data_IF_712169112507
#
_entry.id   IF_712169112507
#
_cell.length_a   1.000
_cell.length_b   1.000
_cell.length_c   1.000
_cell.angle_alpha   90.00
_cell.angle_beta   90.00
_cell.angle_gamma   90.00
#
_symmetry.space_group_name_H-M   'P 1'
#
loop_
_entity.id
_entity.type
_entity.pdbx_description
1 polymer ?
#
# COMPACT_ATOMS: atom_id res chain seq x y z
N UNK A 1 -65.10 -21.26 78.17
CA UNK A 1 -63.75 -21.54 77.46
C UNK A 1 -63.82 -23.35 77.00
N UNK A 2 -64.05 -24.00 76.07
CA UNK A 2 -63.91 -24.01 74.76
C UNK A 2 -64.79 -24.54 73.99
N UNK A 3 -65.42 -23.92 73.23
CA UNK A 3 -66.48 -24.40 72.47
C UNK A 3 -66.55 -24.29 70.95
N UNK A 4 -65.66 -23.46 70.59
CA UNK A 4 -65.38 -22.77 69.09
C UNK A 4 -64.26 -24.05 68.32
N UNK A 5 -63.41 -24.55 69.50
CA UNK A 5 -62.74 -25.33 68.92
C UNK A 5 -62.87 -26.62 67.89
N UNK A 6 -64.20 -26.66 68.03
CA UNK A 6 -64.25 -28.26 67.62
C UNK A 6 -64.47 -27.99 66.50
N UNK A 7 -65.37 -27.28 65.87
CA UNK A 7 -65.98 -27.01 64.58
C UNK A 7 -65.45 -26.16 63.71
N UNK A 8 -63.99 -25.43 64.02
CA UNK A 8 -63.01 -25.58 62.86
C UNK A 8 -61.97 -26.34 62.88
N UNK A 9 -62.05 -27.19 63.44
CA UNK A 9 -60.82 -28.31 63.55
C UNK A 9 -61.85 -29.61 62.25
N UNK A 10 -62.68 -29.54 62.59
CA UNK A 10 -63.63 -30.20 61.30
C UNK A 10 -63.80 -29.90 59.74
N UNK A 11 -63.77 -28.51 59.69
CA UNK A 11 -63.89 -27.96 58.75
C UNK A 11 -62.22 -28.10 58.06
N UNK A 12 -61.44 -27.56 59.05
CA UNK A 12 -59.67 -27.76 58.55
C UNK A 12 -59.55 -28.89 58.32
N UNK A 13 -60.05 -30.05 58.71
CA UNK A 13 -59.36 -31.39 58.30
C UNK A 13 -59.57 -31.88 57.13
N UNK A 14 -60.86 -31.25 56.95
CA UNK A 14 -61.47 -31.95 55.37
C UNK A 14 -61.02 -30.65 54.07
N UNK A 15 -60.60 -29.84 54.56
CA UNK A 15 -59.69 -29.15 53.35
C UNK A 15 -57.92 -29.81 53.53
N UNK A 16 -57.45 -30.27 54.58
CA UNK A 16 -56.61 -30.66 54.67
C UNK A 16 -56.27 -32.03 53.55
N UNK A 17 -57.42 -32.94 54.31
CA UNK A 17 -57.95 -34.08 53.05
C UNK A 17 -58.16 -33.99 52.00
N UNK A 18 -58.35 -32.68 51.38
CA UNK A 18 -58.67 -32.34 50.24
C UNK A 18 -57.06 -31.71 49.64
N UNK A 19 -56.32 -31.23 49.97
CA UNK A 19 -54.97 -31.09 49.70
C UNK A 19 -54.27 -32.02 49.61
N UNK A 20 -54.29 -32.49 50.45
CA UNK A 20 -53.83 -34.27 50.67
C UNK A 20 -53.91 -35.24 49.37
N UNK A 21 -55.13 -35.04 48.99
CA UNK A 21 -55.42 -36.18 48.07
C UNK A 21 -55.33 -35.42 46.62
N UNK A 22 -55.35 -34.10 46.47
CA UNK A 22 -54.48 -33.44 45.15
C UNK A 22 -53.38 -33.61 45.22
N UNK A 23 -52.20 -33.38 46.25
CA UNK A 23 -50.83 -33.42 46.49
C UNK A 23 -51.18 -34.73 45.65
N UNK A 24 -51.26 -35.64 46.19
CA UNK A 24 -51.39 -37.72 45.73
C UNK A 24 -51.62 -38.04 44.67
N UNK A 25 -52.66 -37.18 43.70
CA UNK A 25 -53.14 -37.16 42.36
C UNK A 25 -52.14 -36.68 41.57
N UNK A 26 -51.51 -35.67 42.08
CA UNK A 26 -50.36 -34.94 41.20
C UNK A 26 -49.23 -35.55 41.17
N UNK A 27 -48.93 -36.10 42.18
CA UNK A 27 -47.39 -36.83 42.46
C UNK A 27 -47.54 -38.18 41.71
N UNK A 28 -49.04 -39.11 41.40
CA UNK A 28 -48.79 -40.01 40.91
C UNK A 28 -49.24 -39.98 39.40
N UNK A 29 -49.58 -38.36 38.81
CA UNK A 29 -49.30 -38.44 37.29
C UNK A 29 -47.86 -37.68 36.78
N UNK A 30 -47.51 -37.24 38.26
CA UNK A 30 -45.83 -36.80 37.70
C UNK A 30 -45.10 -38.12 37.32
N UNK A 31 -45.22 -39.10 38.12
CA UNK A 31 -44.37 -40.44 38.10
C UNK A 31 -44.85 -40.70 36.79
N UNK A 32 -46.55 -40.97 36.56
CA UNK A 32 -46.91 -41.64 35.59
C UNK A 32 -46.34 -41.29 34.04
N UNK A 33 -46.57 -39.29 33.92
CA UNK A 33 -45.90 -38.81 33.01
C UNK A 33 -44.30 -38.96 32.98
N UNK A 34 -43.81 -39.30 33.61
CA UNK A 34 -42.24 -39.42 33.80
C UNK A 34 -41.97 -40.86 32.90
N UNK A 35 -42.87 -41.55 33.75
CA UNK A 35 -42.55 -43.25 32.75
C UNK A 35 -43.28 -43.37 31.67
N UNK A 36 -43.84 -42.67 31.16
CA UNK A 36 -44.49 -42.99 29.67
C UNK A 36 -43.43 -41.80 28.57
N UNK A 37 -43.07 -41.05 29.13
CA UNK A 37 -42.12 -39.84 28.00
C UNK A 37 -40.80 -41.21 27.87
N UNK A 38 -40.34 -40.91 26.56
CA UNK A 38 -39.65 -41.18 26.10
C UNK A 38 -38.23 -40.86 26.76
N UNK A 39 -37.06 -41.89 27.35
CA UNK A 39 -36.32 -41.99 28.69
C UNK A 39 -34.80 -40.62 27.74
N UNK A 40 -35.28 -41.09 26.12
CA UNK A 40 -34.10 -40.68 25.34
C UNK A 40 -34.16 -39.13 24.62
N UNK A 41 -33.80 -37.94 24.94
CA UNK A 41 -33.54 -36.79 24.36
C UNK A 41 -32.69 -36.20 23.28
N UNK A 42 -32.76 -35.86 22.54
CA UNK A 42 -31.71 -35.65 20.93
C UNK A 42 -31.19 -34.10 21.21
N UNK A 43 -30.26 -33.60 21.67
CA UNK A 43 -30.26 -32.22 21.66
C UNK A 43 -29.40 -31.22 20.96
N UNK A 44 -29.73 -30.48 20.21
CA UNK A 44 -28.89 -29.98 19.25
C UNK A 44 -27.93 -29.10 20.04
N UNK A 45 -26.74 -29.39 19.94
CA UNK A 45 -25.11 -28.59 19.98
C UNK A 45 -24.59 -28.04 19.01
N UNK A 46 -23.61 -27.00 19.77
CA UNK A 46 -22.81 -26.29 18.44
C UNK A 46 -22.22 -25.62 19.54
N UNK A 47 -21.05 -25.65 18.44
CA UNK A 47 -19.65 -25.38 18.79
C UNK A 47 -18.97 -24.74 17.95
N UNK A 48 -18.26 -23.23 17.99
CA UNK A 48 -17.37 -22.85 17.14
C UNK A 48 -16.10 -23.28 16.86
N UNK A 49 -15.60 -23.95 15.81
CA UNK A 49 -14.29 -24.53 15.82
C UNK A 49 -13.07 -23.66 15.21
N UNK A 50 -13.45 -22.39 14.45
CA UNK A 50 -12.55 -21.30 13.82
C UNK A 50 -13.72 -20.11 13.60
N UNK A 51 -13.63 -18.87 14.02
CA UNK A 51 -13.84 -17.56 13.57
C UNK A 51 -13.32 -16.63 13.66
N UNK A 52 -13.12 -15.81 12.34
CA UNK A 52 -12.72 -14.36 12.77
C UNK A 52 -13.43 -13.26 11.58
N UNK A 53 -13.33 -12.76 11.87
CA UNK A 53 -13.88 -11.15 11.51
C UNK A 53 -13.37 -10.20 10.94
N UNK A 54 -12.96 -9.92 9.77
CA UNK A 54 -12.31 -8.91 9.13
C UNK A 54 -10.75 -9.41 9.03
N UNK A 55 -10.05 -10.47 8.59
CA UNK A 55 -8.84 -11.63 9.03
C UNK A 55 -8.16 -11.01 7.43
N UNK A 56 -7.44 -10.32 7.21
CA UNK A 56 -6.66 -10.19 7.05
C UNK A 56 -5.28 -11.33 6.30
N UNK A 57 -5.89 -11.91 5.03
CA UNK A 57 -5.25 -13.22 4.39
C UNK A 57 -4.68 -12.68 3.31
N UNK A 58 -3.61 -12.63 3.53
CA UNK A 58 -2.41 -12.05 2.43
C UNK A 58 -2.32 -13.00 1.27
N UNK A 59 -2.17 -14.55 1.72
CA UNK A 59 -1.89 -15.42 0.87
C UNK A 59 -2.63 -16.80 0.74
N UNK A 60 -2.47 -17.12 2.41
CA UNK A 60 -2.81 -18.17 2.81
C UNK A 60 -3.24 -18.47 4.28
N UNK A 61 -4.58 -18.65 4.31
CA UNK A 61 -4.61 -19.33 6.01
C UNK A 61 -4.85 -20.78 5.98
N UNK A 62 -4.16 -21.33 6.76
CA UNK A 62 -4.72 -22.45 7.54
C UNK A 62 -4.73 -23.17 8.66
N UNK A 63 -6.20 -23.64 9.01
CA UNK A 63 -6.29 -24.76 10.59
C UNK A 63 -6.62 -25.50 10.18
N UNK A 64 -6.09 -26.71 11.20
CA UNK A 64 -6.56 -27.96 11.34
C UNK A 64 -7.78 -27.66 12.53
N UNK A 65 -9.11 -28.24 12.09
CA UNK A 65 -10.06 -28.48 12.75
C UNK A 65 -10.24 -29.24 13.23
N UNK A 66 -10.27 -29.31 15.27
CA UNK A 66 -10.55 -30.56 15.67
C UNK A 66 -11.60 -30.38 16.66
N UNK A 67 -12.15 -31.67 17.09
CA UNK A 67 -12.96 -31.51 18.25
C UNK A 67 -13.01 -33.02 19.30
N UNK A 68 -12.79 -33.51 20.61
CA UNK A 68 -12.84 -33.96 21.09
C UNK A 68 -13.93 -34.58 21.73
N UNK A 69 -14.69 -35.57 21.06
CA UNK A 69 -16.08 -36.01 21.63
C UNK A 69 -15.59 -37.26 22.88
N UNK A 70 -16.07 -36.61 24.02
CA UNK A 70 -16.25 -36.97 25.40
C UNK A 70 -16.54 -38.93 25.57
N UNK A 71 -17.87 -38.43 24.57
CA UNK A 71 -19.50 -39.61 25.15
C UNK A 71 -18.85 -40.20 23.36
N UNK A 72 -19.97 -41.86 24.60
CA UNK A 72 -19.45 -42.83 22.49
C UNK A 72 -20.38 -42.27 21.29
N UNK A 73 -19.49 -42.43 20.42
CA UNK A 73 -19.73 -42.00 18.84
C UNK A 73 -21.29 -42.63 18.58
N UNK A 74 -21.75 -43.21 18.81
CA UNK A 74 -23.36 -43.95 18.59
C UNK A 74 -24.35 -43.04 19.34
N UNK A 75 -23.76 -41.95 20.46
CA UNK A 75 -24.86 -41.14 21.36
C UNK A 75 -24.96 -39.79 20.11
N UNK A 76 -24.47 -39.43 19.15
CA UNK A 76 -24.47 -38.04 17.76
C UNK A 76 -25.18 -39.01 16.71
N UNK A 77 -25.51 -37.81 16.50
CA UNK A 77 -25.79 -38.42 15.19
C UNK A 77 -26.68 -36.51 14.21
N UNK A 78 -26.46 -36.35 13.25
CA UNK A 78 -26.73 -35.58 12.08
C UNK A 78 -25.38 -34.26 12.15
N UNK A 79 -24.10 -35.24 12.43
CA UNK A 79 -22.86 -34.57 12.75
C UNK A 79 -22.40 -33.45 11.84
N UNK A 80 -22.37 -32.61 11.37
CA UNK A 80 -22.08 -31.60 10.15
C UNK A 80 -21.15 -30.37 10.52
N UNK A 81 -19.94 -29.92 9.94
CA UNK A 81 -19.50 -28.51 9.89
C UNK A 81 -20.37 -27.85 8.74
N UNK A 82 -20.78 -26.51 9.47
CA UNK A 82 -21.29 -25.17 8.99
C UNK A 82 -20.19 -24.43 8.76
N UNK A 83 -19.61 -24.66 7.31
CA UNK A 83 -19.20 -23.60 6.56
C UNK A 83 -19.77 -21.69 6.42
N UNK A 84 -19.52 -20.40 6.90
CA UNK A 84 -20.12 -19.79 6.02
C UNK A 84 -18.82 -18.82 5.86
N UNK A 85 -18.76 -18.32 4.90
CA UNK A 85 -17.08 -17.02 4.41
C UNK A 85 -18.24 -16.11 3.70
N UNK A 86 -17.60 -15.09 3.76
CA UNK A 86 -18.02 -13.30 3.08
C UNK A 86 -16.46 -12.90 2.94
N UNK A 87 -16.23 -12.85 1.52
CA UNK A 87 -14.84 -11.66 0.97
C UNK A 87 -15.46 -10.88 -0.35
N UNK A 88 -14.75 -9.95 0.00
CA UNK A 88 -15.05 -8.67 -1.46
C UNK A 88 -13.97 -9.37 -2.33
N UNK A 89 -13.22 -9.53 -2.20
CA UNK A 89 -12.91 -10.56 -3.79
C UNK A 89 -12.77 -12.01 -3.81
N UNK A 90 -12.52 -12.54 -4.63
CA UNK A 90 -13.02 -14.24 -4.94
C UNK A 90 -11.70 -15.08 -3.95
N UNK A 91 -12.22 -15.89 -3.26
CA UNK A 91 -11.45 -16.72 -2.35
C UNK A 91 -11.11 -18.30 -2.99
N UNK A 92 -10.05 -19.15 -2.72
CA UNK A 92 -10.28 -20.18 -2.78
C UNK A 92 -10.15 -21.13 -1.80
N UNK A 93 -11.45 -22.07 -1.38
CA UNK A 93 -11.43 -22.69 0.27
C UNK A 93 -11.46 -23.77 -0.24
N UNK A 94 -10.49 -24.83 0.95
CA UNK A 94 -11.01 -25.84 0.83
C UNK A 94 -10.96 -26.81 2.38
N UNK A 95 -11.94 -27.71 2.31
CA UNK A 95 -12.21 -28.86 3.43
C UNK A 95 -11.69 -29.91 3.41
N UNK A 96 -10.39 -30.55 3.91
CA UNK A 96 -9.82 -31.41 3.36
C UNK A 96 -9.70 -32.60 5.29
N UNK A 97 -10.45 -33.68 4.76
CA UNK A 97 -10.21 -34.53 5.92
C UNK A 97 -10.05 -35.99 5.75
N UNK A 98 -10.23 -37.29 6.15
CA UNK A 98 -10.20 -38.50 5.80
C UNK A 98 -11.18 -38.97 4.33
N UNK A 99 -12.56 -38.33 4.47
CA UNK A 99 -13.34 -38.83 3.87
C UNK A 99 -14.11 -37.14 3.42
N UNK A 100 -13.55 -36.50 3.62
CA UNK A 100 -14.28 -35.10 3.82
C UNK A 100 -13.08 -34.33 2.31
N UNK A 101 -13.82 -33.89 0.98
CA UNK A 101 -12.99 -33.37 0.06
C UNK A 101 -13.97 -32.16 -0.38
N UNK A 102 -13.69 -30.99 0.02
CA UNK A 102 -14.58 -29.89 -0.63
C UNK A 102 -13.44 -28.63 -0.94
N UNK A 103 -14.19 -28.64 -2.59
CA UNK A 103 -12.59 -27.64 -2.60
C UNK A 103 -13.60 -26.55 -3.83
N UNK A 104 -13.92 -25.68 -3.20
CA UNK A 104 -14.26 -23.99 -4.07
C UNK A 104 -13.52 -23.29 -4.22
N UNK A 105 -13.99 -22.90 -5.41
CA UNK A 105 -12.87 -22.14 -6.55
C UNK A 105 -13.99 -20.20 -6.66
N UNK A 106 -12.89 -19.45 -6.46
CA UNK A 106 -13.62 -18.25 -6.79
C UNK A 106 -14.67 -17.74 -6.35
N UNK A 107 -14.76 -18.13 -4.80
CA UNK A 107 -15.83 -17.38 -3.92
C UNK A 107 -15.97 -16.57 -2.97
N UNK A 108 -16.80 -15.28 -3.26
CA UNK A 108 -17.25 -13.98 -2.74
C UNK A 108 -17.41 -14.69 -1.29
N UNK A 109 -19.18 -15.23 -1.65
CA UNK A 109 -19.67 -15.54 -0.36
C UNK A 109 -20.35 -17.23 -0.59
N UNK A 110 -20.14 -18.12 0.96
CA UNK A 110 -20.56 -18.91 0.67
C UNK A 110 -21.55 -19.72 1.77
N UNK A 111 -22.14 -20.17 2.14
CA UNK A 111 -22.84 -20.74 3.35
C UNK A 111 -23.28 -22.19 2.75
N UNK A 112 -23.32 -23.30 3.53
CA UNK A 112 -23.03 -24.89 3.81
C UNK A 112 -22.75 -25.26 4.55
N UNK A 113 -23.55 -26.51 4.90
CA UNK A 113 -23.31 -27.65 5.87
C UNK A 113 -22.97 -28.86 5.60
N UNK A 114 -21.93 -29.77 5.68
CA UNK A 114 -20.77 -30.55 5.32
C UNK A 114 -21.04 -31.56 6.30
N UNK A 115 -21.78 -32.86 5.83
CA UNK A 115 -21.62 -34.08 7.16
C UNK A 115 -20.60 -34.73 7.78
N UNK A 116 -20.06 -34.94 8.56
CA UNK A 116 -18.97 -35.47 8.57
C UNK A 116 -19.16 -36.64 9.99
N UNK A 117 -17.54 -37.35 10.53
CA UNK A 117 -18.05 -38.46 10.94
C UNK A 117 -16.93 -37.73 12.49
N UNK A 118 -17.62 -38.49 13.74
CA UNK A 118 -16.54 -38.33 14.98
C UNK A 118 -14.80 -38.30 14.84
N UNK A 119 -14.72 -39.39 13.64
CA UNK A 119 -13.44 -39.52 13.75
C UNK A 119 -12.90 -39.42 12.68
N UNK A 120 -13.41 -38.40 11.80
CA UNK A 120 -13.01 -36.99 10.86
C UNK A 120 -12.53 -35.98 11.78
N UNK A 121 -13.46 -35.21 12.72
CA UNK A 121 -12.85 -34.70 13.64
C UNK A 121 -12.04 -34.74 14.38
N UNK A 122 -11.37 -35.82 15.23
CA UNK A 122 -10.22 -36.60 16.03
C UNK A 122 -9.51 -36.59 15.35
N UNK A 123 -9.23 -36.71 14.00
CA UNK A 123 -7.98 -36.70 13.22
C UNK A 123 -7.59 -35.49 12.63
N UNK A 124 -8.55 -34.74 12.75
CA UNK A 124 -8.35 -33.05 12.36
C UNK A 124 -8.82 -33.04 10.75
N UNK A 125 -9.73 -31.95 10.68
CA UNK A 125 -10.25 -31.23 8.83
C UNK A 125 -9.70 -30.27 8.77
N UNK A 126 -8.45 -30.09 7.69
CA UNK A 126 -8.00 -29.06 7.14
C UNK A 126 -8.69 -28.30 6.66
N UNK A 127 -8.64 -27.31 6.93
CA UNK A 127 -9.15 -26.20 6.69
C UNK A 127 -8.49 -25.05 6.15
N UNK A 128 -8.41 -24.87 4.40
CA UNK A 128 -7.97 -23.32 3.83
C UNK A 128 -8.26 -22.28 3.44
N UNK A 129 -7.96 -21.23 3.71
CA UNK A 129 -8.29 -19.98 2.31
C UNK A 129 -7.13 -19.52 1.77
N UNK A 130 -7.69 -19.17 0.27
CA UNK A 130 -6.26 -19.12 -0.50
C UNK A 130 -6.68 -17.67 -1.31
N UNK A 131 -5.68 -16.85 -1.69
CA UNK A 131 -5.71 -15.57 -1.75
C UNK A 131 -5.25 -15.75 -3.21
N UNK A 132 -6.14 -16.12 -4.51
CA UNK A 132 -5.98 -16.39 -5.61
C UNK A 132 -5.30 -15.20 -6.42
N UNK A 133 -5.36 -13.76 -5.71
CA UNK A 133 -5.11 -12.70 -6.49
C UNK A 133 -3.54 -12.39 -6.12
N UNK A 134 -3.16 -13.15 -5.14
CA UNK A 134 -1.47 -13.07 -4.40
C UNK A 134 -0.49 -13.78 -5.64
N UNK A 135 -0.13 -13.58 -6.63
CA UNK A 135 0.71 -13.60 -8.09
C UNK A 135 1.76 -13.02 -7.85
N UNK A 136 3.38 -13.51 -8.14
CA UNK A 136 4.51 -13.50 -7.99
C UNK A 136 4.42 -12.64 -9.42
N UNK A 137 4.88 -11.52 -9.87
CA UNK A 137 4.75 -10.88 -11.43
C UNK A 137 6.55 -10.44 -11.44
N UNK A 138 6.59 -11.22 -12.13
CA UNK A 138 8.38 -11.46 -12.27
C UNK A 138 9.09 -10.25 -13.06
N UNK A 139 8.28 -9.79 -14.06
CA UNK A 139 8.72 -8.27 -14.74
C UNK A 139 7.47 -7.71 -15.21
N UNK A 140 7.30 -6.31 -14.86
CA UNK A 140 6.66 -5.09 -15.98
C UNK A 140 7.07 -4.44 -16.76
N UNK A 141 7.05 -4.15 -18.13
CA UNK A 141 7.46 -3.61 -18.70
C UNK A 141 6.42 -2.13 -18.62
N UNK A 142 7.20 -1.02 -18.04
CA UNK A 142 5.86 0.41 -17.93
C UNK A 142 6.73 0.79 -19.18
N UNK A 143 5.82 1.84 -19.82
CA UNK A 143 5.77 2.33 -21.63
C UNK A 143 7.23 2.94 -21.47
N UNK A 144 8.04 2.36 -22.38
CA UNK A 144 8.92 3.63 -23.07
C UNK A 144 8.56 4.50 -22.93
N UNK A 145 9.40 5.93 -22.89
CA UNK A 145 9.48 6.84 -23.05
C UNK A 145 10.79 7.60 -23.70
N UNK A 146 9.95 8.67 -24.90
CA UNK A 146 11.32 9.21 -25.21
C UNK A 146 11.06 10.93 -24.63
N UNK A 147 12.08 11.24 -23.88
CA UNK A 147 11.94 12.51 -23.01
C UNK A 147 12.44 13.57 -24.22
N UNK A 148 12.37 14.68 -24.23
CA UNK A 148 12.48 15.79 -25.32
C UNK A 148 12.77 16.77 -24.48
N UNK A 149 13.99 17.26 -24.06
CA UNK A 149 13.80 18.77 -23.22
C UNK A 149 14.07 19.83 -24.08
N UNK A 150 13.30 20.66 -23.63
CA UNK A 150 13.15 21.76 -23.77
C UNK A 150 14.21 23.01 -23.86
N UNK A 151 14.49 24.45 -24.39
CA UNK A 151 15.79 25.00 -24.22
C UNK A 151 16.20 25.56 -23.00
N UNK A 152 14.79 25.81 -22.04
CA UNK A 152 14.92 27.01 -21.01
C UNK A 152 15.02 26.37 -19.69
N UNK A 153 14.78 24.88 -19.51
CA UNK A 153 14.86 24.01 -18.22
C UNK A 153 16.17 23.41 -17.42
N UNK A 154 16.84 23.87 -16.66
CA UNK A 154 18.09 23.37 -16.33
C UNK A 154 17.81 21.80 -15.49
N UNK A 155 16.43 20.98 -15.57
CA UNK A 155 16.02 19.72 -15.80
C UNK A 155 14.49 19.45 -16.30
N UNK A 156 14.46 18.34 -16.33
CA UNK A 156 13.43 17.93 -16.93
C UNK A 156 12.58 16.31 -15.78
N UNK A 157 11.56 16.87 -15.94
CA UNK A 157 11.00 15.67 -14.61
C UNK A 157 9.59 14.78 -15.19
N UNK A 158 10.21 13.13 -15.62
CA UNK A 158 9.27 12.36 -16.03
C UNK A 158 8.40 11.36 -14.72
N UNK A 159 7.58 11.56 -14.43
CA UNK A 159 6.06 11.15 -13.61
C UNK A 159 5.76 10.08 -13.84
N UNK A 160 5.72 8.77 -13.30
CA UNK A 160 5.40 7.44 -13.77
C UNK A 160 4.44 6.96 -12.67
N UNK A 161 3.25 6.80 -13.21
CA UNK A 161 2.11 6.51 -11.80
C UNK A 161 2.26 4.87 -11.70
N UNK A 162 2.94 4.16 -11.16
CA UNK A 162 2.87 2.98 -10.85
C UNK A 162 1.60 2.04 -10.63
N UNK A 163 0.06 3.10 -9.69
CA UNK A 163 -0.73 2.66 -9.16
C UNK A 163 -1.52 2.55 -10.69
N UNK A 164 -1.41 3.06 -11.72
CA UNK A 164 -2.67 2.95 -13.03
C UNK A 164 -1.79 2.22 -13.90
N UNK A 165 -0.79 1.71 -13.95
CA UNK A 165 -0.09 1.05 -14.92
C UNK A 165 -0.29 -0.29 -14.30
N UNK A 166 -0.33 -0.57 -12.69
CA UNK A 166 -0.81 -2.01 -12.26
C UNK A 166 -1.78 -2.49 -12.38
N UNK A 167 -3.05 -1.35 -11.45
CA UNK A 167 -4.12 -1.56 -11.95
C UNK A 167 -5.53 -1.60 -12.84
N UNK A 168 -4.67 -0.95 -14.31
CA UNK A 168 -5.40 -1.87 -15.06
C UNK A 168 -5.24 -3.13 -15.62
N UNK A 169 -4.39 -4.16 -15.00
CA UNK A 169 -3.98 -5.42 -15.38
C UNK A 169 -4.61 -5.78 -14.44
N UNK A 170 -5.06 -5.47 -13.43
CA UNK A 170 -6.03 -6.33 -12.26
C UNK A 170 -7.30 -6.10 -12.59
N UNK A 171 -7.54 -4.79 -13.34
CA UNK A 171 -9.30 -4.60 -13.47
C UNK A 171 -9.43 -5.12 -14.84
N UNK A 172 -8.36 -5.55 -16.04
CA UNK A 172 -8.74 -6.30 -16.60
C UNK A 172 -8.99 -8.42 -16.34
N UNK A 173 -8.02 -8.54 -15.23
CA UNK A 173 -8.85 -9.82 -15.01
C UNK A 173 -9.95 -9.57 -14.11
N UNK A 174 -10.61 -8.93 -13.33
CA UNK A 174 -11.63 -8.39 -12.96
C UNK A 174 -13.35 -8.80 -13.75
N UNK A 175 -12.55 -7.61 -14.91
CA UNK A 175 -13.67 -7.74 -15.84
C UNK A 175 -13.71 -9.05 -16.58
N UNK A 176 -12.76 -9.58 -17.05
CA UNK A 176 -12.53 -11.25 -17.49
C UNK A 176 -13.17 -12.29 -16.58
N UNK A 177 -13.23 -11.53 -15.60
CA UNK A 177 -13.91 -13.21 -14.92
C UNK A 177 -15.67 -12.44 -14.28
N UNK A 178 -15.95 -11.21 -14.87
CA UNK A 178 -17.22 -10.83 -14.24
C UNK A 178 -17.70 -10.34 -13.15
N UNK A 179 -16.56 -9.77 -12.12
CA UNK A 179 -16.48 -9.43 -10.88
C UNK A 179 -17.08 -7.97 -11.02
N UNK A 180 -18.24 -7.89 -10.39
CA UNK A 180 -18.71 -6.35 -9.79
C UNK A 180 -17.93 -6.31 -8.60
N UNK A 181 -17.03 -5.31 -8.76
CA UNK A 181 -16.12 -4.92 -7.48
C UNK A 181 -16.28 -3.41 -7.85
N UNK A 182 -16.54 -2.26 -6.48
CA UNK A 182 -17.02 -0.83 -6.76
C UNK A 182 -15.02 -0.48 -6.43
N UNK A 183 -14.19 -1.05 -6.33
CA UNK A 183 -12.96 -0.36 -6.13
C UNK A 183 -11.83 -1.27 -5.33
N UNK A 184 -10.73 -0.68 -5.50
CA UNK A 184 -9.73 -1.98 -5.14
C UNK A 184 -8.47 -1.09 -4.14
N UNK A 185 -7.85 -0.98 -3.21
CA UNK A 185 -6.29 -0.59 -2.83
C UNK A 185 -5.73 -1.77 -2.84
N UNK A 186 -4.09 -1.82 -3.99
CA UNK A 186 -2.90 -2.59 -4.30
C UNK A 186 -2.26 -1.81 -2.83
N UNK A 187 -1.28 -2.54 -2.51
CA UNK A 187 -0.25 -2.52 -1.29
C UNK A 187 0.68 -3.61 -2.79
N UNK A 188 1.59 -3.12 -2.68
CA UNK A 188 2.86 -3.68 -3.11
C UNK A 188 3.78 -4.23 -2.44
N UNK A 189 4.29 -5.41 -2.39
CA UNK A 189 5.26 -5.39 -0.78
C UNK A 189 7.06 -5.88 -2.32
N UNK A 190 7.70 -5.16 -1.61
CA UNK A 190 9.60 -5.00 -2.15
C UNK A 190 9.20 -5.03 -3.10
N UNK A 191 8.75 -3.65 -3.74
CA UNK A 191 8.74 -3.11 -4.42
C UNK A 191 10.10 -2.41 -5.33
N UNK A 192 10.33 -3.28 -6.06
CA UNK A 192 11.69 -2.62 -7.03
C UNK A 192 11.72 -2.51 -8.25
N UNK A 193 12.07 -0.95 -8.80
CA UNK A 193 12.24 -0.27 -10.18
C UNK A 193 13.49 -0.54 -10.49
N UNK A 194 13.40 -1.21 -11.63
CA UNK A 194 15.03 -1.32 -12.58
C UNK A 194 14.91 -0.59 -14.29
N UNK A 195 15.56 0.00 -14.60
CA UNK A 195 15.99 -0.32 -15.99
C UNK A 195 17.41 0.54 -16.48
N UNK A 196 16.80 1.77 -17.76
CA UNK A 196 18.07 2.40 -18.55
C UNK A 196 17.52 3.17 -19.16
N UNK A 197 18.28 4.29 -18.50
CA UNK A 197 18.21 5.37 -19.46
C UNK A 197 19.36 6.09 -20.38
N UNK A 198 19.07 6.64 -21.43
CA UNK A 198 20.10 6.90 -22.38
C UNK A 198 20.06 7.55 -23.33
N UNK A 199 20.78 8.60 -23.62
CA UNK A 199 21.02 10.36 -24.19
C UNK A 199 21.72 9.31 -25.63
N UNK A 200 20.28 9.82 -26.86
CA UNK A 200 20.53 9.51 -28.11
C UNK A 200 21.86 9.99 -28.69
N UNK A 201 22.45 11.01 -28.64
CA UNK A 201 23.86 11.91 -29.32
C UNK A 201 25.39 11.43 -27.90
N UNK A 202 24.72 10.96 -26.76
CA UNK A 202 25.83 10.33 -26.51
C UNK A 202 26.42 11.65 -25.09
N UNK A 203 25.02 12.61 -24.97
CA UNK A 203 25.28 13.71 -24.00
C UNK A 203 25.70 13.00 -22.67
N UNK A 204 26.09 14.00 -21.76
CA UNK A 204 26.45 13.52 -20.52
C UNK A 204 25.13 14.38 -19.75
N UNK A 205 24.41 13.59 -18.87
CA UNK A 205 23.44 14.23 -17.67
C UNK A 205 23.39 13.52 -16.53
N UNK A 206 22.73 14.14 -15.46
CA UNK A 206 22.33 13.28 -14.13
C UNK A 206 21.00 13.08 -13.96
N UNK A 207 21.34 11.20 -13.43
CA UNK A 207 19.43 11.01 -13.42
C UNK A 207 19.09 10.83 -11.53
N UNK A 208 18.42 11.69 -10.92
CA UNK A 208 17.75 11.11 -10.21
C UNK A 208 16.21 10.67 -9.74
N UNK A 209 16.18 9.56 -9.07
CA UNK A 209 14.85 8.61 -8.98
C UNK A 209 14.51 8.80 -7.53
N UNK A 210 13.05 9.85 -7.26
CA UNK A 210 12.95 10.13 -6.09
C UNK A 210 11.40 9.78 -6.25
N UNK A 211 10.61 9.80 -4.46
CA UNK A 211 9.22 9.58 -4.29
C UNK A 211 8.72 10.93 -4.56
N UNK A 212 7.21 11.23 -3.95
CA UNK A 212 6.95 12.51 -4.23
C UNK A 212 7.13 13.14 -3.32
N UNK A 213 7.47 12.81 -2.06
CA UNK A 213 8.15 13.66 -1.10
C UNK A 213 9.49 13.94 -1.02
N UNK A 214 10.25 13.02 -1.75
CA UNK A 214 11.27 13.63 -1.70
C UNK A 214 11.91 14.59 -3.49
N UNK A 215 10.94 14.39 -4.17
CA UNK A 215 10.69 15.54 -5.13
C UNK A 215 10.02 17.11 -4.69
N UNK A 216 9.07 16.74 -4.04
CA UNK A 216 8.79 18.33 -3.39
C UNK A 216 10.36 18.67 -2.13
N UNK A 217 10.78 18.29 -1.80
CA UNK A 217 12.05 18.42 -0.94
C UNK A 217 13.38 19.05 -2.56
N UNK A 218 13.44 18.23 -3.43
CA UNK A 218 14.17 19.07 -4.16
C UNK A 218 13.90 20.18 -4.74
N UNK A 219 12.25 19.99 -5.50
CA UNK A 219 12.43 21.63 -5.99
C UNK A 219 12.01 22.65 -5.17
N UNK A 220 12.20 22.58 -3.70
CA UNK A 220 12.56 23.30 -2.39
C UNK A 220 13.88 23.72 -2.39
N UNK A 221 14.82 23.11 -2.88
CA UNK A 221 16.51 23.28 -2.85
C UNK A 221 16.64 22.71 -1.23
N UNK A 222 15.41 21.89 -1.08
CA UNK A 222 15.84 21.25 0.62
C UNK A 222 16.47 19.89 0.59
N UNK A 223 16.96 19.38 1.45
CA UNK A 223 17.89 17.95 1.73
C UNK A 223 16.91 16.98 1.16
N UNK A 224 17.13 16.17 0.15
CA UNK A 224 16.28 15.48 0.05
C UNK A 224 17.37 13.95 0.06
N UNK A 225 16.53 12.75 -0.45
CA UNK A 225 17.16 11.43 -0.28
C UNK A 225 16.62 10.90 -1.85
N UNK A 226 17.72 10.54 -2.72
CA UNK A 226 17.48 9.71 -3.76
C UNK A 226 17.43 8.00 -3.34
N UNK A 227 16.53 7.50 -4.48
CA UNK A 227 16.53 6.17 -4.39
C UNK A 227 17.76 5.71 -5.13
N UNK A 228 17.83 6.24 -6.27
CA UNK A 228 18.89 5.87 -6.81
C UNK A 228 19.41 7.61 -7.60
N UNK A 229 21.16 7.50 -7.83
CA UNK A 229 21.05 8.89 -8.58
C UNK A 229 22.24 8.45 -8.67
N UNK A 230 22.83 8.94 -10.25
CA UNK A 230 23.46 8.87 -11.32
C UNK A 230 24.54 10.30 -12.05
N UNK A 231 25.31 10.79 -11.73
CA UNK A 231 25.88 11.82 -12.30
C UNK A 231 26.75 11.92 -13.65
N UNK A 232 26.74 12.75 -14.51
CA UNK A 232 28.17 12.83 -15.34
C UNK A 232 28.00 11.62 -16.55
N UNK A 233 26.73 10.97 -16.82
CA UNK A 233 27.14 10.12 -17.68
C UNK A 233 26.15 9.91 -18.31
N UNK A 234 26.38 9.37 -20.07
CA UNK A 234 25.76 9.65 -21.32
C UNK A 234 24.32 8.41 -20.89
N UNK A 235 24.62 7.03 -20.47
CA UNK A 235 24.13 6.44 -20.05
C UNK A 235 23.81 5.97 -18.69
N UNK A 236 22.83 5.47 -18.63
CA UNK A 236 22.10 4.59 -16.96
C UNK A 236 21.77 3.63 -16.96
N UNK A 237 22.00 2.83 -15.78
CA UNK A 237 21.52 1.32 -15.96
C UNK A 237 21.56 1.44 -14.19
N UNK A 238 19.80 1.16 -14.17
CA UNK A 238 19.61 1.76 -12.16
C UNK A 238 18.80 0.51 -11.78
N UNK A 239 18.77 0.41 -10.21
CA UNK A 239 18.01 -0.39 -9.64
C UNK A 239 17.84 -0.04 -8.44
N UNK A 240 16.57 0.86 -8.18
CA UNK A 240 15.75 1.03 -6.66
C UNK A 240 15.18 -0.03 -6.12
N UNK A 241 15.90 -0.33 -4.95
CA UNK A 241 15.48 -1.45 -4.18
C UNK A 241 14.30 -1.20 -3.39
N UNK A 242 13.60 -1.53 -2.89
CA UNK A 242 12.64 -1.22 -1.44
C UNK A 242 12.06 0.02 -1.61
N UNK A 243 11.50 0.21 -2.86
CA UNK A 243 10.72 1.86 -3.08
C UNK A 243 9.41 1.92 -2.19
N UNK A 244 9.21 2.73 -1.37
CA UNK A 244 7.84 3.40 -0.56
C UNK A 244 6.54 2.78 -1.17
N UNK A 245 6.18 2.00 -0.67
CA UNK A 245 4.52 1.81 -1.47
C UNK A 245 3.64 2.41 -1.33
N UNK A 246 3.93 2.85 -0.10
CA UNK A 246 2.36 4.44 -0.27
C UNK A 246 2.67 5.58 -1.38
N UNK A 247 3.40 5.93 -1.89
CA UNK A 247 3.87 6.52 -2.91
C UNK A 247 3.96 5.76 -4.39
N UNK A 248 3.14 5.68 -5.41
CA UNK A 248 2.42 4.99 -6.74
C UNK A 248 3.21 5.99 -7.44
N UNK A 249 3.88 7.35 -7.37
CA UNK A 249 4.45 7.87 -8.46
C UNK A 249 5.82 7.82 -8.31
N UNK A 250 6.65 7.49 -8.99
CA UNK A 250 8.32 7.51 -9.20
C UNK A 250 8.55 8.77 -9.90
N UNK A 251 9.41 9.87 -9.50
CA UNK A 251 9.66 10.77 -10.21
C UNK A 251 11.40 10.45 -11.20
N UNK A 252 11.59 10.79 -11.80
CA UNK A 252 13.01 10.30 -12.46
C UNK A 252 13.42 12.09 -13.22
N UNK A 253 14.31 12.43 -12.58
CA UNK A 253 14.57 14.10 -12.84
C UNK A 253 15.88 13.81 -13.78
N UNK A 254 15.81 14.44 -14.62
CA UNK A 254 17.08 14.32 -15.41
C UNK A 254 17.82 16.02 -15.33
N UNK A 255 19.01 15.92 -14.94
CA UNK A 255 19.87 17.59 -14.95
C UNK A 255 20.98 17.08 -15.95
N UNK A 256 20.86 18.78 -16.55
CA UNK A 256 21.34 18.57 -17.89
C UNK A 256 23.12 19.15 -17.10
N UNK A 257 23.96 18.40 -17.72
CA UNK A 257 25.39 18.86 -17.61
C UNK A 257 26.13 20.30 -18.41
N UNK A 258 25.53 21.39 -17.89
CA UNK A 258 25.83 22.49 -18.66
C UNK A 258 27.71 22.69 -19.18
N UNK A 259 27.35 22.38 -20.12
CA UNK A 259 29.14 22.41 -20.95
C UNK A 259 29.01 24.03 -22.19
N UNK A 260 29.90 24.51 -21.31
CA UNK A 260 29.89 26.11 -22.17
C UNK A 260 30.70 25.83 -23.18
N UNK A 261 29.95 25.93 -24.64
CA UNK A 261 30.90 26.65 -25.82
C UNK A 261 31.77 27.67 -25.41
N UNK A 262 32.98 26.90 -26.48
CA UNK A 262 34.23 28.26 -26.36
C UNK A 262 34.83 28.46 -27.69
N UNK A 263 34.92 29.12 -27.85
CA UNK A 263 35.44 30.06 -28.96
C UNK A 263 36.26 30.80 -28.88
N UNK A 264 38.14 30.72 -29.65
CA UNK A 264 38.79 31.77 -29.35
C UNK A 264 39.34 32.33 -30.93
N UNK A 265 39.23 33.56 -30.64
CA UNK A 265 39.96 34.52 -31.72
C UNK A 265 41.10 35.34 -31.12
N UNK A 266 42.01 35.23 -32.67
CA UNK A 266 43.33 36.26 -32.15
C UNK A 266 43.09 37.41 -33.20
N UNK A 267 43.58 38.86 -33.21
CA UNK A 267 43.75 39.97 -33.18
C UNK A 267 44.91 40.79 -33.07
N UNK A 268 45.29 41.32 -34.40
CA UNK A 268 46.84 42.15 -34.17
C UNK A 268 45.96 43.58 -34.85
N UNK A 269 46.85 44.21 -33.48
CA UNK A 269 46.19 45.80 -33.92
C UNK A 269 47.52 46.90 -33.77
N UNK A 270 47.55 47.08 -34.88
CA UNK A 270 48.60 48.32 -34.71
C UNK A 270 48.43 49.49 -35.05
N UNK A 271 48.81 50.43 -34.32
CA UNK A 271 49.09 51.78 -34.29
C UNK A 271 50.39 52.30 -34.87
N UNK A 272 50.22 52.98 -35.90
CA UNK A 272 51.50 53.08 -36.62
C UNK A 272 51.95 54.16 -35.91
N UNK A 273 53.42 54.60 -36.52
CA UNK A 273 54.41 55.64 -35.86
C UNK A 273 53.79 57.47 -36.26
N UNK A 274 52.83 57.24 -37.14
CA UNK A 274 52.57 58.32 -37.94
C UNK A 274 50.92 58.87 -37.47
N UNK A 275 50.71 57.73 -36.62
CA UNK A 275 48.95 57.96 -36.03
C UNK A 275 49.23 57.60 -34.40
N UNK A 276 48.35 58.88 -33.69
CA UNK A 276 48.05 58.37 -32.30
C UNK A 276 47.27 57.39 -31.95
N UNK A 277 46.15 56.70 -32.48
CA UNK A 277 45.33 56.04 -32.17
C UNK A 277 44.81 55.32 -33.49
N UNK A 278 44.38 53.73 -33.17
CA UNK A 278 43.62 53.20 -34.13
C UNK A 278 42.42 53.13 -33.80
N UNK A 279 41.20 52.76 -34.78
CA UNK A 279 40.02 52.35 -34.21
C UNK A 279 39.87 50.90 -34.98
N UNK A 280 39.48 50.03 -34.59
CA UNK A 280 39.01 48.64 -35.61
C UNK A 280 37.59 48.26 -34.59
N UNK A 281 36.28 48.06 -35.80
CA UNK A 281 35.71 47.19 -35.58
C UNK A 281 35.29 46.17 -35.76
N UNK A 282 34.73 45.99 -34.41
CA UNK A 282 35.00 44.30 -33.87
C UNK A 282 33.32 43.84 -33.77
N UNK A 283 32.99 42.59 -34.46
CA UNK A 283 32.00 41.64 -34.10
C UNK A 283 32.22 40.72 -33.67
N UNK A 284 32.29 40.22 -32.34
CA UNK A 284 32.15 39.01 -32.06
C UNK A 284 31.43 38.41 -32.13
N UNK A 285 30.60 37.56 -32.75
CA UNK A 285 29.46 36.94 -33.49
C UNK A 285 29.03 37.21 -35.42
N UNK A 286 29.11 36.81 -36.03
CA UNK A 286 28.90 36.85 -37.15
C UNK A 286 26.87 36.81 -37.16
N UNK A 287 26.68 35.63 -36.63
CA UNK A 287 25.65 35.75 -35.92
C UNK A 287 25.07 35.11 -34.48
N UNK A 288 23.80 35.33 -34.62
CA UNK A 288 23.16 34.83 -32.96
C UNK A 288 23.78 33.74 -32.52
N UNK A 289 24.57 33.43 -31.50
CA UNK A 289 24.81 31.86 -31.12
C UNK A 289 23.49 31.45 -30.46
N UNK A 290 23.28 29.84 -30.72
CA UNK A 290 21.96 29.66 -29.98
C UNK A 290 22.84 29.14 -28.50
N UNK A 291 22.14 30.21 -28.01
CA UNK A 291 22.83 29.81 -26.27
C UNK A 291 21.11 30.52 -25.17
N UNK A 292 21.40 29.69 -23.75
CA UNK A 292 20.15 29.82 -23.40
C UNK A 292 20.52 31.17 -22.59
N UNK A 293 21.83 31.78 -22.29
CA UNK A 293 21.96 32.73 -21.52
C UNK A 293 22.69 33.83 -21.94
N UNK A 294 23.08 34.98 -21.41
CA UNK A 294 24.32 35.81 -21.89
C UNK A 294 25.36 35.67 -22.36
N UNK A 295 26.17 36.13 -22.85
CA UNK A 295 27.12 35.21 -23.81
C UNK A 295 28.42 36.24 -22.55
N UNK A 296 29.27 35.25 -22.04
CA UNK A 296 30.31 35.97 -21.49
C UNK A 296 31.85 35.81 -22.62
N UNK A 297 32.13 37.49 -22.73
CA UNK A 297 33.33 37.55 -23.57
C UNK A 297 34.84 38.10 -22.76
N UNK A 298 35.71 37.34 -22.76
CA UNK A 298 36.75 37.82 -22.34
C UNK A 298 38.27 38.26 -23.26
N UNK A 299 38.59 39.91 -23.10
CA UNK A 299 39.31 40.19 -23.87
C UNK A 299 40.72 40.29 -22.98
N UNK A 300 41.88 39.59 -23.88
CA UNK A 300 42.84 40.01 -23.25
C UNK A 300 43.99 41.14 -24.56
N UNK A 301 44.40 41.40 -23.97
CA UNK A 301 45.13 42.53 -24.62
C UNK A 301 46.66 43.02 -24.15
N UNK A 302 47.59 42.59 -24.85
CA UNK A 302 48.81 42.59 -24.84
C UNK A 302 50.17 43.37 -26.04
N UNK A 303 50.38 44.31 -25.78
CA UNK A 303 51.44 44.68 -26.40
C UNK A 303 52.68 44.04 -26.65
N UNK A 304 53.38 43.43 -27.64
CA UNK A 304 54.53 42.82 -28.17
C UNK A 304 55.76 43.69 -27.43
N UNK A 305 56.14 44.83 -27.25
CA UNK A 305 57.23 45.20 -26.64
C UNK A 305 57.01 45.69 -24.90
N UNK A 306 55.93 45.37 -24.79
CA UNK A 306 55.60 45.77 -23.07
C UNK A 306 54.94 47.26 -23.13
N UNK A 307 54.96 48.14 -24.12
CA UNK A 307 54.99 49.34 -24.63
C UNK A 307 53.44 49.44 -23.53
N UNK A 308 53.24 51.10 -23.21
CA UNK A 308 52.50 51.47 -22.73
C UNK A 308 51.09 52.22 -23.64
N UNK A 309 50.07 52.15 -23.76
CA UNK A 309 48.79 52.52 -24.45
C UNK A 309 47.46 52.31 -23.60
N UNK A 310 46.62 53.22 -24.42
CA UNK A 310 45.41 53.55 -23.53
C UNK A 310 44.11 52.54 -24.05
N UNK A 311 43.62 51.88 -24.26
CA UNK A 311 42.46 51.30 -24.79
C UNK A 311 40.92 51.60 -24.06
N UNK A 312 40.21 51.81 -25.22
CA UNK A 312 38.51 51.60 -24.99
C UNK A 312 38.05 50.95 -26.07
N UNK A 313 36.61 50.30 -25.43
CA UNK A 313 35.86 49.32 -26.12
C UNK A 313 34.54 50.67 -26.10
N UNK A 314 33.72 50.80 -27.27
CA UNK A 314 32.42 50.86 -27.08
C UNK A 314 31.31 50.20 -28.26
N UNK A 315 30.27 50.60 -27.68
CA UNK A 315 29.26 50.01 -28.92
C UNK A 315 28.16 50.87 -28.85
N UNK A 316 28.27 51.72 -30.13
CA UNK A 316 27.42 52.51 -30.55
C UNK A 316 28.47 54.04 -29.52
N UNK A 317 27.73 55.09 -28.86
CA UNK A 317 27.63 55.83 -27.80
C UNK A 317 28.10 55.41 -26.77
N UNK A 318 27.98 54.33 -26.29
CA UNK A 318 27.97 53.63 -24.91
C UNK A 318 29.35 53.01 -25.06
N UNK A 319 29.92 53.67 -23.68
CA UNK A 319 31.40 52.99 -23.61
C UNK A 319 31.17 51.93 -22.48
N UNK A 320 32.15 50.75 -22.75
CA UNK A 320 32.00 49.34 -21.88
C UNK A 320 33.27 49.06 -21.55
N UNK A 321 33.87 49.76 -21.98
CA UNK A 321 35.68 49.87 -21.05
C UNK A 321 36.26 50.60 -21.03
N UNK A 322 37.21 50.76 -20.60
CA UNK A 322 38.25 52.41 -20.57
C UNK A 322 39.78 52.19 -20.08
N UNK A 323 40.50 51.49 -20.32
CA UNK A 323 41.87 51.39 -19.64
C UNK A 323 43.06 52.60 -19.76
N UNK A 324 43.61 52.75 -18.94
CA UNK A 324 44.99 54.12 -19.24
C UNK A 324 46.43 53.38 -18.84
N UNK A 325 47.23 53.64 -19.67
CA UNK A 325 48.68 53.56 -18.91
C UNK A 325 49.09 52.31 -18.96
N UNK A 326 48.81 50.80 -19.38
CA UNK A 326 49.19 49.91 -18.98
C UNK A 326 49.95 49.23 -20.40
N UNK A 327 50.29 48.15 -20.59
CA UNK A 327 51.09 47.08 -21.54
C UNK A 327 50.20 46.18 -21.78
N UNK A 328 49.01 45.89 -20.70
CA UNK A 328 48.46 44.60 -20.66
C UNK A 328 47.05 44.97 -19.75
N UNK A 329 45.60 44.81 -20.36
CA UNK A 329 44.30 44.60 -19.99
C UNK A 329 43.88 43.31 -20.32
N UNK A 330 42.73 42.65 -19.42
CA UNK A 330 42.00 41.98 -18.81
C UNK A 330 40.79 42.15 -18.66
N UNK A 331 39.80 41.73 -19.51
CA UNK A 331 38.34 42.29 -19.48
C UNK A 331 37.76 41.21 -19.28
N UNK A 332 36.67 40.67 -19.23
CA UNK A 332 35.24 40.18 -18.46
C UNK A 332 34.13 40.82 -18.60
N UNK A 333 33.72 40.49 -20.05
CA UNK A 333 31.76 41.16 -20.32
C UNK A 333 30.73 40.19 -20.08
N UNK A 334 29.91 40.50 -19.79
CA UNK A 334 28.47 39.57 -20.10
C UNK A 334 27.51 40.03 -21.06
N UNK A 335 27.67 39.71 -22.18
CA UNK A 335 26.85 40.09 -23.42
C UNK A 335 25.54 39.81 -23.43
N UNK A 336 23.75 40.88 -23.37
CA UNK A 336 22.87 39.92 -23.90
C UNK A 336 22.75 39.17 -24.91
N UNK A 337 22.02 37.95 -24.98
CA UNK A 337 22.07 37.56 -26.40
C UNK A 337 21.33 38.58 -27.54
N UNK A 338 20.86 39.60 -27.51
CA UNK A 338 20.10 40.46 -28.27
C UNK A 338 21.26 41.10 -28.48
N UNK A 339 22.63 41.39 -28.02
CA UNK A 339 23.65 42.56 -28.15
C UNK A 339 24.53 41.21 -29.05
N UNK A 340 24.52 39.87 -29.24
CA UNK A 340 25.93 39.21 -29.65
C UNK A 340 26.30 39.71 -30.93
N UNK A 341 25.47 40.33 -32.53
CA UNK A 341 25.82 40.19 -33.22
C UNK A 341 26.25 41.77 -33.28
N UNK A 342 26.21 42.75 -32.28
CA UNK A 342 26.55 44.38 -31.88
C UNK A 342 27.90 44.56 -32.43
N UNK A 343 28.25 45.94 -33.35
CA UNK A 343 29.31 46.51 -33.49
C UNK A 343 29.74 47.07 -32.11
N UNK A 344 31.04 46.68 -32.03
CA UNK A 344 32.09 47.09 -31.35
C UNK A 344 33.58 48.25 -31.74
N UNK A 345 33.46 49.11 -31.37
CA UNK A 345 34.44 50.13 -32.15
C UNK A 345 35.30 50.01 -30.64
N UNK A 346 37.09 49.23 -31.27
CA UNK A 346 37.93 49.27 -30.08
C UNK A 346 39.05 50.52 -30.74
N UNK A 347 39.40 51.17 -29.45
CA UNK A 347 40.50 52.01 -29.88
C UNK A 347 41.37 51.88 -29.29
N UNK A 348 42.66 51.51 -30.37
CA UNK A 348 44.31 51.41 -29.19
C UNK A 348 44.76 53.08 -29.09
N UNK A 349 45.12 53.62 -28.12
CA UNK A 349 45.83 55.21 -28.26
C UNK A 349 47.01 54.75 -27.66
N UNK A 350 48.18 55.00 -28.40
CA UNK A 350 49.76 54.97 -27.95
C UNK A 350 50.19 56.25 -27.06
N UNK A 351 51.06 55.84 -25.78
CA UNK A 351 51.27 56.88 -24.93
C UNK A 351 52.93 57.30 -26.19
N UNK A 352 53.18 56.82 -27.03
CA UNK A 352 55.11 56.61 -26.92
C UNK A 352 54.88 57.48 -28.64
N UNK A 353 56.00 58.22 -29.16
CA UNK A 353 56.07 57.85 -30.32
C UNK A 353 55.91 56.53 -31.60
N UNK A 354 56.69 56.13 -31.22
CA UNK A 354 56.70 54.67 -31.62
C UNK A 354 55.78 53.68 -32.01
N UNK A 355 55.74 52.64 -33.03
CA UNK A 355 54.46 52.29 -33.00
C UNK A 355 53.96 51.28 -32.25
N UNK A 356 52.95 51.13 -31.67
CA UNK A 356 52.46 49.93 -30.73
C UNK A 356 51.43 48.68 -31.49
N UNK A 357 52.30 47.69 -31.06
CA UNK A 357 51.42 46.49 -31.72
C UNK A 357 51.39 45.63 -30.31
N UNK A 358 49.31 45.72 -30.32
CA UNK A 358 49.09 45.22 -29.28
C UNK A 358 47.84 43.61 -30.01
N UNK A 359 48.32 42.64 -29.20
CA UNK A 359 47.77 41.57 -29.68
C UNK A 359 46.44 41.34 -28.34
N UNK A 360 45.19 40.99 -29.01
CA UNK A 360 43.81 41.13 -28.71
C UNK A 360 43.51 39.10 -28.86
N UNK A 361 43.52 38.79 -27.98
CA UNK A 361 43.11 37.73 -27.33
C UNK A 361 41.27 37.53 -27.11
N UNK A 362 40.36 37.04 -28.01
CA UNK A 362 38.80 37.13 -27.58
C UNK A 362 38.74 35.59 -27.12
N UNK A 363 38.07 35.20 -26.16
CA UNK A 363 37.67 34.45 -25.49
C UNK A 363 36.09 34.13 -25.28
N UNK A 364 35.03 33.92 -26.28
CA UNK A 364 33.70 33.57 -25.90
C UNK A 364 33.49 32.43 -25.49
N UNK A 365 32.34 32.11 -24.51
CA UNK A 365 31.74 31.39 -23.49
C UNK A 365 30.02 31.79 -23.93
N UNK A 366 29.52 30.37 -23.98
CA UNK A 366 27.95 30.36 -24.07
C UNK A 366 27.32 29.29 -23.51
N UNK A 367 26.48 28.82 -22.90
CA UNK A 367 25.92 27.50 -23.18
C UNK A 367 25.11 27.27 -24.39
N UNK A 368 25.08 26.52 -25.02
CA UNK A 368 24.49 26.12 -26.18
C UNK A 368 23.46 25.14 -25.33
N UNK A 369 22.45 24.96 -25.87
CA UNK A 369 21.27 24.19 -26.46
C UNK A 369 21.48 23.12 -26.86
N UNK A 370 22.25 22.01 -26.11
CA UNK A 370 21.67 20.73 -26.91
C UNK A 370 20.12 19.92 -26.63
N UNK A 371 19.91 19.68 -27.46
CA UNK A 371 18.58 18.76 -27.90
C UNK A 371 18.83 17.82 -27.00
N UNK A 372 18.35 17.35 -25.56
CA UNK A 372 18.80 16.17 -25.48
C UNK A 372 17.64 15.14 -25.96
N UNK A 373 17.79 14.21 -26.36
CA UNK A 373 16.98 12.80 -26.86
C UNK A 373 17.56 11.68 -25.66
N UNK A 374 16.21 11.79 -24.30
CA UNK A 374 16.44 10.84 -23.25
C UNK A 374 15.52 9.40 -23.49
N UNK A 375 15.79 8.01 -24.21
CA UNK A 375 14.82 7.39 -23.74
C UNK A 375 15.62 6.61 -22.38
N UNK A 376 14.03 6.70 -21.80
CA UNK A 376 13.81 6.00 -20.22
C UNK A 376 13.31 4.89 -20.70
N UNK A 377 13.85 3.48 -19.99
CA UNK A 377 13.21 2.62 -20.23
C UNK A 377 12.83 1.57 -18.80
N UNK A 378 11.72 1.74 -18.01
CA UNK A 378 11.11 1.60 -16.47
C UNK A 378 10.79 0.09 -16.38
N UNK A 379 11.29 -0.69 -15.91
CA UNK A 379 10.51 -2.14 -15.26
C UNK A 379 10.58 -1.88 -13.85
N UNK A 380 9.31 -2.81 -13.21
CA UNK A 380 8.80 -2.86 -12.15
C UNK A 380 8.88 -4.39 -11.57
N UNK A 381 9.33 -4.82 -10.72
CA UNK A 381 9.21 -5.82 -9.98
C UNK A 381 8.81 -5.52 -8.83
N UNK A 382 7.59 -6.39 -8.39
CA UNK A 382 6.94 -6.65 -7.22
C UNK A 382 6.41 -8.18 -6.55
N UNK A 383 6.72 -8.48 -5.96
CA UNK A 383 6.57 -9.87 -4.89
C UNK A 383 4.84 -10.08 -5.28
N UNK A 384 3.90 -9.05 -4.88
CA UNK A 384 3.16 -9.21 -5.03
C UNK A 384 1.51 -8.16 -4.70
N UNK A 385 0.89 -8.41 -5.50
CA UNK A 385 -0.29 -7.70 -5.23
C UNK A 385 -1.30 -7.91 -3.94
N UNK A 386 -0.98 -7.39 -3.00
CA UNK A 386 -2.16 -7.43 -2.14
C UNK A 386 -3.47 -6.54 -2.21
N UNK A 387 -4.20 -7.00 -2.52
CA UNK A 387 -5.43 -6.59 -2.39
C UNK A 387 -6.50 -6.38 -1.11
N UNK A 388 -6.49 -5.37 -0.29
CA UNK A 388 -6.78 -4.96 0.93
C UNK A 388 -8.35 -5.77 1.34
N UNK A 389 -8.47 -6.86 1.36
CA UNK A 389 -9.41 -7.64 1.19
C UNK A 389 -9.65 -8.22 2.68
N UNK A 390 -10.61 -8.09 3.42
CA UNK A 390 -11.20 -8.78 4.87
C UNK A 390 -11.91 -9.82 4.27
N UNK A 391 -11.22 -11.23 5.20
CA UNK A 391 -12.46 -12.03 4.89
C UNK A 391 -12.98 -12.35 6.30
N UNK A 392 -14.22 -12.51 6.30
CA UNK A 392 -14.92 -12.96 7.15
C UNK A 392 -15.75 -13.90 7.57
N UNK A 393 -14.72 -15.22 8.14
CA UNK A 393 -15.60 -16.49 8.28
C UNK A 393 -15.70 -16.91 9.06
N UNK A 394 -16.61 -18.01 9.46
CA UNK A 394 -17.55 -19.02 10.69
C UNK A 394 -17.42 -20.32 10.34
N UNK A 395 -16.72 -21.13 11.28
CA UNK A 395 -16.68 -22.56 11.15
C UNK A 395 -17.19 -22.71 11.92
N UNK A 396 -18.42 -24.18 12.31
CA UNK A 396 -18.90 -24.51 13.15
C UNK A 396 -19.33 -25.83 13.35
N UNK A 397 -19.17 -26.74 14.24
CA UNK A 397 -19.65 -27.85 14.29
C UNK A 397 -20.96 -28.02 14.86
N UNK A 398 -21.97 -28.53 14.05
CA UNK A 398 -23.48 -29.02 14.86
C UNK A 398 -23.47 -30.13 14.66
N UNK A 399 -24.22 -30.72 16.33
CA UNK A 399 -24.81 -32.10 16.10
C UNK A 399 -25.58 -32.13 16.82
N UNK A 400 -26.31 -33.13 16.80
CA UNK A 400 -27.57 -34.06 18.17
C UNK A 400 -27.07 -34.79 18.67
N UNK A 401 -26.89 -34.79 20.74
CA UNK A 401 -26.73 -35.62 21.42
C UNK A 401 -27.59 -36.18 21.62
N UNK A 402 -27.57 -37.83 22.55
CA UNK A 402 -28.43 -38.24 22.87
C UNK A 402 -28.30 -38.22 24.50
N UNK A 403 -29.34 -37.36 25.27
CA UNK A 403 -29.33 -36.80 26.95
C UNK A 403 -30.13 -38.35 27.39
N UNK A 404 -30.13 -38.39 28.31
CA UNK A 404 -30.76 -39.15 29.28
C UNK A 404 -31.66 -37.80 30.25
N UNK A 405 -32.68 -38.39 30.26
CA UNK A 405 -33.71 -37.39 31.40
C UNK A 405 -33.13 -37.60 32.88
N UNK A 406 -33.07 -36.74 33.97
CA UNK A 406 -32.70 -36.63 34.68
C UNK A 406 -33.86 -37.64 35.73
N UNK A 407 -34.26 -38.87 34.86
CA UNK A 407 -35.51 -39.61 35.63
C UNK A 407 -35.50 -39.62 37.56
N UNK A 408 -34.18 -39.75 37.73
CA UNK A 408 -34.06 -39.90 38.96
C UNK A 408 -34.33 -38.74 40.28
N UNK A 409 -34.10 -37.29 39.36
CA UNK A 409 -34.87 -36.39 40.10
C UNK A 409 -35.86 -35.91 40.25
N UNK A 410 -36.65 -36.33 39.05
CA UNK A 410 -37.96 -35.94 38.51
C UNK A 410 -39.29 -37.23 39.22
N UNK A 411 -38.58 -38.52 39.38
CA UNK A 411 -39.44 -39.64 40.42
C UNK A 411 -38.75 -39.32 41.56
N UNK A 412 -38.32 -38.83 41.77
CA UNK A 412 -37.85 -38.15 43.59
C UNK A 412 -38.61 -36.82 43.91
N UNK A 413 -38.75 -36.27 42.77
CA UNK A 413 -40.41 -35.39 43.45
C UNK A 413 -41.08 -35.45 43.18
N UNK A 414 -41.95 -36.82 42.54
CA UNK A 414 -43.03 -36.91 42.28
C UNK A 414 -43.09 -38.13 43.76
N UNK A 415 -42.54 -38.54 44.06
CA UNK A 415 -42.38 -39.28 45.28
C UNK A 415 -42.63 -38.75 46.73
N UNK A 416 -41.31 -37.16 46.53
CA UNK A 416 -41.80 -36.36 47.65
C UNK A 416 -43.51 -36.28 47.78
N UNK A 417 -43.72 -35.75 46.68
CA UNK A 417 -45.02 -35.17 46.98
C UNK A 417 -45.88 -36.34 47.06
N UNK A 418 -45.97 -37.45 46.70
CA UNK A 418 -46.53 -38.71 47.18
C UNK A 418 -46.34 -38.28 48.70
N UNK A 419 -45.60 -38.80 49.28
CA UNK A 419 -45.44 -38.60 50.57
C UNK A 419 -46.16 -37.36 51.62
N UNK A 420 -45.90 -36.42 51.17
CA UNK A 420 -46.58 -35.40 51.59
C UNK A 420 -47.92 -35.56 51.76
N UNK A 421 -48.58 -35.78 50.67
CA UNK A 421 -49.88 -36.15 50.01
C UNK A 421 -50.35 -37.16 51.43
N UNK A 422 -49.53 -38.39 51.27
CA UNK A 422 -49.96 -39.47 52.17
C UNK A 422 -49.60 -39.09 53.76
N UNK A 423 -48.79 -38.05 54.23
CA UNK A 423 -48.50 -37.40 55.62
C UNK A 423 -49.82 -36.77 55.91
N UNK A 424 -50.23 -35.87 55.09
CA UNK A 424 -51.34 -35.22 55.36
C UNK A 424 -52.58 -35.72 55.15
N UNK A 425 -53.17 -37.15 54.86
CA UNK A 425 -53.87 -37.81 55.11
C UNK A 425 -54.03 -38.97 56.10
N UNK A 426 -53.10 -39.20 57.21
CA UNK A 426 -52.86 -39.89 57.75
C UNK A 426 -53.59 -38.99 59.30
N UNK A 427 -53.76 -37.77 59.60
CA UNK A 427 -54.30 -37.65 60.84
C UNK A 427 -55.56 -37.89 60.91
N UNK A 428 -56.30 -38.17 59.61
CA UNK A 428 -57.61 -38.48 59.16
C UNK A 428 -57.61 -40.20 59.97
N UNK A 429 -56.93 -41.12 59.45
CA UNK A 429 -56.69 -42.08 59.93
C UNK A 429 -56.12 -42.64 61.34
N UNK A 430 -55.71 -41.30 61.95
CA UNK A 430 -55.36 -41.58 63.32
C UNK A 430 -56.28 -41.33 64.51
N UNK A 431 -57.22 -40.14 64.02
CA UNK A 431 -58.32 -39.66 64.77
C UNK A 431 -59.26 -40.75 64.73
N UNK A 432 -59.29 -41.62 63.79
CA UNK A 432 -60.23 -42.56 64.09
C UNK A 432 -60.25 -43.35 65.07
N UNK A 433 -61.00 -42.94 66.44
CA UNK A 433 -60.83 -44.30 67.43
C UNK A 433 -61.31 -45.37 67.33
N UNK A 434 -60.92 -46.31 67.86
CA UNK A 434 -61.11 -48.19 67.48
C UNK A 434 -62.51 -47.74 68.27
N UNK A 435 -63.90 -48.02 67.06
CA UNK A 435 -65.14 -48.75 67.63
C UNK A 435 -64.69 -49.66 68.13
N UNK A 436 -64.69 -50.47 69.90
CA UNK A 436 -64.82 -51.59 70.27
C UNK A 436 -66.06 -51.82 70.31
N UNK A 437 -66.79 -52.67 69.68
CA UNK A 437 -67.51 -53.62 69.63
C UNK A 437 -67.61 -54.92 68.88
N UNK A 438 -67.84 -55.91 69.22
CA UNK A 438 -68.38 -56.99 68.76
C UNK A 438 -66.64 -58.12 68.07
N UNK A 439 -66.33 -59.01 68.22
CA UNK A 439 -66.84 -59.98 69.18
C UNK A 439 -64.98 -60.53 69.78
#
# INVERSE_FOLDING_TARGET
MNYSSRWTNVKLERIITKIGLVLFITGLLVISTTLLAPIEKWTRRKVILDEKIDARILHHYEKLLTYNFTINPQLYRNLSIKLWIYSRFPKNISLTGSSLRVQLHDVTQYESSFSITPLELRKGIKFEISNIWSSNITSKLIPLKIITLLPRESYSVECIDLADALCNKVWNLIEKKGLRIQGFSPRFNNLTIFGEAYENSGRKFNLLILDERNYMYYLKGSKFKAYWSGTNSSSYTFIAHYYPTLSWKVYFIFELSKKPNIEKEYLTIVVPRNHRFTSKVIRFFHETPQAVDNITITCILREKRNRKFNFYLFKGPKLYFSGEGKSYYEINMSIPLSESTSKFNLIVEKKTPEEVEVLLKVTKSWYSVPKYEILLKVYANYYRILLEDKVSYHVALIWEEKVKKPLDELLSAGETIIILGVFLLLPRLLMRKPNSKLL
#
